data_IF_899376738645
#
_entry.id   IF_899376738645
#
_cell.length_a   1.000
_cell.length_b   1.000
_cell.length_c   1.000
_cell.angle_alpha   90.00
_cell.angle_beta   90.00
_cell.angle_gamma   90.00
#
_symmetry.space_group_name_H-M   'P 1'
#
loop_
_entity.id
_entity.type
_entity.pdbx_description
1 polymer ?
#
# COMPACT_ATOMS: atom_id res chain seq x y z
N UNK A 1 -20.06 59.56 -61.47
CA UNK A 1 -19.66 58.27 -61.50
C UNK A 1 -19.42 57.54 -60.41
N UNK A 2 -19.86 56.28 -60.04
CA UNK A 2 -19.77 55.40 -58.83
C UNK A 2 -18.47 54.70 -58.16
N UNK A 3 -18.53 54.63 -56.68
CA UNK A 3 -17.89 53.28 -56.24
C UNK A 3 -16.00 54.33 -55.89
N UNK A 4 -15.72 54.33 -54.44
CA UNK A 4 -15.74 53.29 -52.96
C UNK A 4 -14.54 52.23 -53.66
N UNK A 5 -13.64 52.66 -52.15
CA UNK A 5 -13.26 52.07 -51.12
C UNK A 5 -12.56 52.30 -50.66
N UNK A 6 -12.78 52.08 -48.87
CA UNK A 6 -11.69 52.53 -47.76
C UNK A 6 -10.38 51.72 -46.86
N UNK A 7 -9.69 52.33 -47.01
CA UNK A 7 -9.05 51.81 -45.31
C UNK A 7 -8.15 52.26 -44.40
N UNK A 8 -7.95 51.94 -43.10
CA UNK A 8 -7.90 52.88 -42.29
C UNK A 8 -6.35 52.11 -41.45
N UNK A 9 -5.41 53.10 -41.24
CA UNK A 9 -4.35 52.79 -40.20
C UNK A 9 -4.24 54.02 -39.05
N UNK A 10 -3.64 52.94 -38.16
CA UNK A 10 -4.03 53.58 -36.75
C UNK A 10 -2.40 54.49 -36.52
N UNK A 11 -2.77 55.87 -35.34
CA UNK A 11 -2.11 56.63 -35.05
C UNK A 11 -1.32 56.14 -33.26
N UNK A 12 0.01 56.38 -33.74
CA UNK A 12 0.92 56.17 -32.11
C UNK A 12 1.25 57.72 -31.39
N UNK A 13 1.34 57.72 -30.03
CA UNK A 13 1.56 58.95 -29.54
C UNK A 13 2.00 58.50 -27.83
N UNK A 14 3.38 58.31 -27.47
CA UNK A 14 4.51 58.85 -26.53
C UNK A 14 3.81 59.46 -25.04
N UNK A 15 4.57 59.48 -24.63
CA UNK A 15 5.72 60.23 -23.35
C UNK A 15 5.64 60.20 -21.96
N UNK A 16 6.71 59.82 -21.59
CA UNK A 16 7.37 60.67 -20.07
C UNK A 16 7.34 59.94 -18.78
N UNK A 17 8.32 60.18 -17.95
CA UNK A 17 8.83 60.98 -16.61
C UNK A 17 8.21 60.07 -15.79
N UNK A 18 8.86 60.31 -14.36
CA UNK A 18 10.45 60.44 -13.68
C UNK A 18 10.30 60.08 -11.80
N UNK A 19 11.60 60.19 -11.15
CA UNK A 19 11.94 60.19 -9.94
C UNK A 19 11.35 58.59 -8.92
N UNK A 20 12.13 58.48 -7.76
CA UNK A 20 13.03 58.35 -7.15
C UNK A 20 13.08 57.10 -6.09
N UNK A 21 14.12 56.55 -5.77
CA UNK A 21 14.31 56.22 -4.49
C UNK A 21 13.42 55.65 -3.42
N UNK A 22 12.98 54.86 -3.08
CA UNK A 22 13.54 53.77 -2.34
C UNK A 22 12.72 52.18 -1.98
N UNK A 23 13.03 51.46 -1.60
CA UNK A 23 12.10 49.97 -0.71
C UNK A 23 11.65 49.09 -2.25
N UNK A 24 12.66 47.92 -2.00
CA UNK A 24 12.03 46.81 -2.96
C UNK A 24 11.95 45.53 -1.87
N UNK A 25 11.26 45.59 -1.41
CA UNK A 25 10.43 44.15 -0.65
C UNK A 25 9.46 43.89 -2.33
N UNK A 26 10.10 42.95 -2.73
CA UNK A 26 9.58 42.10 -3.72
C UNK A 26 8.26 41.29 -3.61
N UNK A 27 7.12 41.99 -3.84
CA UNK A 27 5.82 41.56 -4.05
C UNK A 27 6.27 39.59 -4.73
N UNK A 28 6.27 38.76 -3.29
CA UNK A 28 6.31 37.09 -4.61
C UNK A 28 5.00 37.43 -5.73
N UNK A 29 5.05 37.19 -6.50
CA UNK A 29 4.12 36.87 -7.86
C UNK A 29 3.05 35.85 -7.20
N UNK A 30 2.27 35.83 -7.48
CA UNK A 30 1.26 34.69 -7.49
C UNK A 30 1.90 33.37 -8.25
N UNK A 31 2.20 32.04 -8.02
CA UNK A 31 2.34 31.62 -9.10
C UNK A 31 1.37 31.00 -9.57
N UNK A 32 1.26 31.07 -10.76
CA UNK A 32 -0.13 30.61 -11.36
C UNK A 32 0.08 29.02 -11.56
N UNK A 33 -1.26 28.69 -11.44
CA UNK A 33 -1.33 26.96 -11.50
C UNK A 33 -0.48 26.19 -12.47
N UNK A 34 -0.10 25.62 -12.27
CA UNK A 34 0.44 25.02 -13.53
C UNK A 34 -0.85 24.17 -14.09
N UNK A 35 -0.84 25.17 -15.54
CA UNK A 35 -1.87 24.32 -16.23
C UNK A 35 -1.60 22.97 -16.81
N UNK A 36 -2.93 21.87 -16.16
CA UNK A 36 -2.59 20.47 -16.62
C UNK A 36 -2.56 19.81 -15.14
N UNK A 37 -2.30 19.88 -13.48
CA UNK A 37 -2.58 19.05 -12.75
C UNK A 37 -3.92 19.05 -12.34
N UNK A 38 -4.76 18.04 -12.48
CA UNK A 38 -5.50 17.80 -11.95
C UNK A 38 -5.89 17.58 -10.23
N UNK A 39 -6.50 18.48 -9.45
CA UNK A 39 -6.32 18.30 -8.01
C UNK A 39 -6.68 17.24 -7.36
N UNK A 40 -5.77 16.83 -6.18
CA UNK A 40 -5.88 16.02 -5.56
C UNK A 40 -6.05 16.01 -3.94
N UNK A 41 -6.80 14.41 -3.63
CA UNK A 41 -6.82 14.62 -2.19
C UNK A 41 -5.97 13.44 -1.41
N UNK A 42 -5.34 13.19 -0.44
CA UNK A 42 -5.08 12.32 0.45
C UNK A 42 -6.37 11.93 1.43
N UNK A 43 -6.13 10.26 0.85
CA UNK A 43 -7.77 9.76 1.24
C UNK A 43 -7.30 8.56 2.54
N UNK A 44 -8.17 8.69 3.44
CA UNK A 44 -7.53 7.97 5.18
C UNK A 44 -9.37 7.07 5.08
N UNK A 45 -8.70 5.69 5.47
CA UNK A 45 -9.54 5.38 6.27
C UNK A 45 -9.44 4.85 7.37
N UNK A 46 -10.61 5.67 8.22
CA UNK A 46 -10.11 5.81 9.98
C UNK A 46 -11.68 4.86 10.52
N UNK A 47 -10.91 4.26 11.53
CA UNK A 47 -12.16 3.46 12.13
C UNK A 47 -11.86 4.24 13.65
N UNK A 48 -13.34 4.90 14.36
CA UNK A 48 -13.69 5.76 14.78
C UNK A 48 -13.84 5.15 16.60
N UNK A 49 -13.65 5.98 17.46
CA UNK A 49 -13.39 5.23 18.87
C UNK A 49 -15.18 4.90 19.21
N UNK A 50 -15.94 5.22 18.65
CA UNK A 50 -17.24 4.86 18.99
C UNK A 50 -17.81 3.91 18.62
N UNK A 51 -17.89 2.61 19.14
CA UNK A 51 -18.12 1.37 19.38
C UNK A 51 -17.64 0.35 19.97
N UNK A 52 -17.80 -0.19 20.89
CA UNK A 52 -17.15 -1.68 21.11
C UNK A 52 -16.62 -2.46 20.27
N UNK A 53 -15.40 -3.04 20.28
CA UNK A 53 -14.95 -3.83 19.04
C UNK A 53 -15.51 -3.64 17.46
N UNK A 54 -14.90 -2.41 16.75
CA UNK A 54 -15.55 -2.46 15.51
C UNK A 54 -16.40 -0.95 15.59
N UNK A 55 -15.19 0.10 15.90
CA UNK A 55 -15.89 1.39 15.71
C UNK A 55 -16.01 1.80 14.42
N UNK A 56 -17.32 2.59 13.96
CA UNK A 56 -17.35 2.84 12.93
C UNK A 56 -16.93 3.34 11.70
N UNK A 57 -16.14 3.40 10.72
CA UNK A 57 -15.17 3.22 9.76
C UNK A 57 -15.90 4.51 8.90
N UNK A 58 -14.52 5.37 8.85
CA UNK A 58 -15.25 6.99 7.84
C UNK A 58 -14.06 7.03 6.67
N UNK A 59 -14.30 7.09 5.29
CA UNK A 59 -13.55 7.69 4.36
C UNK A 59 -13.45 8.86 4.67
N UNK A 60 -12.21 9.38 4.57
CA UNK A 60 -12.24 11.37 5.18
C UNK A 60 -10.90 11.44 4.04
N UNK A 61 -10.77 12.81 4.08
CA UNK A 61 -9.50 13.35 3.09
C UNK A 61 -9.22 14.38 3.71
N UNK A 62 -7.54 14.55 3.44
CA UNK A 62 -6.91 15.72 3.27
C UNK A 62 -6.27 16.65 2.21
N UNK A 63 -6.24 17.59 2.08
CA UNK A 63 -5.83 18.21 1.18
C UNK A 63 -4.01 18.47 1.07
N UNK A 64 -3.48 18.25 2.80
CA UNK A 64 -2.11 18.27 2.58
C UNK A 64 -1.64 17.13 3.37
N UNK A 65 -0.38 17.00 3.95
CA UNK A 65 0.02 15.93 5.01
C UNK A 65 1.01 16.91 5.58
N UNK A 66 1.24 17.82 5.91
CA UNK A 66 2.00 18.56 6.64
C UNK A 66 1.95 19.40 7.88
N UNK A 67 0.61 19.61 8.31
CA UNK A 67 -0.02 20.02 9.28
C UNK A 67 -1.65 20.15 9.36
N UNK A 68 -2.00 20.01 10.32
CA UNK A 68 -3.59 20.16 10.65
C UNK A 68 -4.10 18.92 11.18
N UNK A 69 -5.23 18.84 11.30
CA UNK A 69 -5.91 17.87 12.12
C UNK A 69 -7.43 17.45 11.68
N UNK A 70 -7.05 15.53 11.55
CA UNK A 70 -8.18 15.25 11.04
C UNK A 70 -9.00 14.42 12.30
N UNK A 71 -10.19 15.40 12.45
CA UNK A 71 -11.32 14.89 13.57
C UNK A 71 -12.48 14.09 13.19
N UNK A 72 -12.46 12.79 13.30
CA UNK A 72 -13.46 12.01 12.76
C UNK A 72 -14.71 11.88 13.91
N UNK A 73 -16.01 12.45 12.68
CA UNK A 73 -17.18 12.56 13.52
C UNK A 73 -18.02 12.27 11.97
N UNK A 74 -19.28 12.08 12.46
CA UNK A 74 -20.69 11.84 11.35
C UNK A 74 -20.68 12.71 10.11
N UNK A 75 -19.68 14.06 10.70
CA UNK A 75 -19.83 14.84 9.04
C UNK A 75 -18.40 15.49 8.75
N UNK A 76 -17.73 14.72 8.39
CA UNK A 76 -16.11 14.75 8.21
C UNK A 76 -15.63 13.47 7.58
N UNK A 77 -16.31 12.86 6.63
CA UNK A 77 -16.21 11.83 5.73
C UNK A 77 -17.76 11.02 5.57
N UNK A 78 -17.43 9.59 4.52
CA UNK A 78 -18.55 8.93 4.06
C UNK A 78 -17.79 7.32 4.81
N UNK A 79 -19.51 7.34 5.64
CA UNK A 79 -19.66 6.06 6.24
C UNK A 79 -19.23 4.81 5.45
N UNK A 80 -18.60 3.40 5.81
CA UNK A 80 -18.53 2.21 5.43
C UNK A 80 -18.25 1.26 6.30
N UNK A 81 -18.62 0.18 5.97
CA UNK A 81 -18.87 -1.21 6.66
C UNK A 81 -17.44 -2.11 6.36
N UNK A 82 -16.87 -1.37 5.32
CA UNK A 82 -15.88 -2.51 4.54
C UNK A 82 -14.70 -2.68 5.13
N UNK A 83 -14.06 -3.70 4.81
CA UNK A 83 -12.76 -4.30 5.78
C UNK A 83 -11.30 -4.02 4.82
N UNK A 84 -11.32 -4.13 3.71
CA UNK A 84 -10.20 -3.99 2.42
C UNK A 84 -10.35 -3.27 1.95
N UNK A 85 -9.19 -2.35 1.53
CA UNK A 85 -9.08 -1.21 1.53
C UNK A 85 -7.86 -1.30 0.10
N UNK A 86 -8.04 -0.90 -1.22
CA UNK A 86 -6.81 -0.69 -2.11
C UNK A 86 -7.17 0.11 -3.22
N UNK A 87 -5.85 0.60 -4.05
CA UNK A 87 -6.03 1.42 -4.69
C UNK A 87 -5.79 1.01 -5.93
N UNK A 88 -6.59 1.33 -7.21
CA UNK A 88 -6.11 1.55 -8.83
C UNK A 88 -6.91 2.23 -9.49
N UNK A 89 -6.26 2.67 -10.70
CA UNK A 89 -7.14 3.25 -11.74
C UNK A 89 -7.83 4.59 -11.37
N UNK A 90 -6.86 5.30 -10.16
CA UNK A 90 -7.46 6.18 -9.18
C UNK A 90 -8.68 6.60 -8.71
N UNK A 91 -9.03 4.84 -8.54
CA UNK A 91 -10.37 5.00 -7.42
C UNK A 91 -9.80 4.10 -6.31
N UNK A 92 -10.30 4.52 -4.93
CA UNK A 92 -10.40 3.40 -4.08
C UNK A 92 -11.29 2.67 -4.06
N UNK A 93 -11.14 0.96 -3.74
CA UNK A 93 -12.28 0.23 -3.60
C UNK A 93 -12.22 -0.18 -2.13
N UNK A 94 -13.42 -0.55 -1.65
CA UNK A 94 -13.84 -0.60 -0.40
C UNK A 94 -14.37 -1.64 -0.53
N UNK A 95 -14.16 -3.08 0.13
CA UNK A 95 -14.83 -4.60 0.61
C UNK A 95 -15.36 -4.87 1.55
N UNK A 96 -16.29 -5.18 2.03
CA UNK A 96 -17.32 -5.59 3.12
C UNK A 96 -16.38 -7.16 3.11
N UNK A 97 -16.20 -7.26 4.69
CA UNK A 97 -15.73 -8.42 5.05
C UNK A 97 -16.38 -9.35 5.03
N UNK A 98 -16.59 -10.34 3.83
CA UNK A 98 -17.23 -11.35 3.37
C UNK A 98 -17.29 -13.34 4.47
N UNK A 99 -17.98 -12.87 5.22
CA UNK A 99 -17.93 -13.92 6.24
C UNK A 99 -19.32 -15.32 6.17
N UNK A 100 -20.28 -14.76 5.10
CA UNK A 100 -20.96 -15.31 4.38
C UNK A 100 -20.74 -15.50 3.12
N UNK A 101 -19.36 -15.60 2.81
CA UNK A 101 -18.91 -15.84 1.21
C UNK A 101 -18.80 -15.10 -0.10
N UNK A 102 -19.60 -13.34 0.09
CA UNK A 102 -19.86 -12.25 -0.37
C UNK A 102 -19.42 -11.34 0.05
N UNK A 103 -18.49 -10.61 -0.83
CA UNK A 103 -17.84 -9.52 -0.45
C UNK A 103 -18.33 -8.42 -1.14
N UNK A 104 -19.23 -7.89 -1.44
CA UNK A 104 -19.61 -6.50 -2.18
C UNK A 104 -18.53 -5.19 -2.05
N UNK A 105 -17.89 -5.47 -3.09
CA UNK A 105 -16.74 -4.27 -3.53
C UNK A 105 -17.65 -2.96 -3.84
N UNK A 106 -17.27 -2.08 -3.00
CA UNK A 106 -17.32 -0.43 -3.77
C UNK A 106 -16.80 0.56 -4.01
N UNK A 107 -16.60 1.12 -5.31
CA UNK A 107 -15.62 2.36 -5.70
C UNK A 107 -16.13 3.37 -5.45
N UNK A 108 -14.82 4.00 -5.10
CA UNK A 108 -14.64 5.64 -4.58
C UNK A 108 -13.94 6.42 -5.58
N UNK A 109 -14.53 7.68 -5.98
CA UNK A 109 -13.33 8.51 -6.51
C UNK A 109 -13.61 9.75 -5.96
N UNK A 110 -12.73 11.21 -5.98
CA UNK A 110 -12.98 12.49 -5.74
C UNK A 110 -13.69 13.09 -7.26
N UNK A 111 -14.58 13.65 -6.83
CA UNK A 111 -15.62 14.68 -8.04
C UNK A 111 -14.68 15.96 -8.42
N UNK A 112 -15.28 16.30 -8.82
CA UNK A 112 -14.42 17.85 -9.43
C UNK A 112 -14.54 19.05 -8.30
N UNK A 113 -14.95 18.49 -7.29
CA UNK A 113 -15.25 19.52 -5.88
C UNK A 113 -14.12 18.83 -4.70
N UNK A 114 -13.15 17.75 -5.59
CA UNK A 114 -12.28 17.28 -4.60
C UNK A 114 -12.76 16.43 -3.38
N UNK A 115 -14.20 15.93 -3.41
CA UNK A 115 -15.15 15.41 -2.35
C UNK A 115 -14.90 13.97 -2.46
N UNK A 116 -14.36 12.74 -1.76
CA UNK A 116 -15.30 11.74 -1.95
C UNK A 116 -16.15 11.82 -2.21
N UNK A 117 -16.58 10.74 -3.08
CA UNK A 117 -18.29 10.26 -3.78
C UNK A 117 -18.18 9.20 -3.91
N UNK A 118 -19.44 8.13 -3.18
CA UNK A 118 -19.62 6.86 -3.81
C UNK A 118 -20.07 6.20 -5.11
N UNK A 119 -19.34 5.21 -6.25
CA UNK A 119 -19.98 5.34 -7.01
C UNK A 119 -20.51 3.62 -7.07
N UNK A 120 -20.18 3.15 -8.18
CA UNK A 120 -20.53 1.30 -8.56
C UNK A 120 -20.08 0.80 -7.46
N UNK A 121 -21.35 -0.14 -7.36
CA UNK A 121 -20.76 -1.65 -6.49
C UNK A 121 -21.06 -2.93 -7.03
N UNK A 122 -20.05 -3.78 -6.89
CA UNK A 122 -20.24 -5.11 -7.75
C UNK A 122 -19.96 -6.23 -6.45
N UNK A 123 -20.99 -6.79 -6.77
CA UNK A 123 -20.98 -8.13 -5.74
C UNK A 123 -19.89 -8.75 -6.17
N UNK A 124 -19.22 -9.69 -5.44
CA UNK A 124 -18.01 -10.16 -5.43
C UNK A 124 -17.91 -11.51 -4.21
N UNK A 125 -17.05 -12.06 -4.81
CA UNK A 125 -16.67 -13.26 -3.61
C UNK A 125 -15.62 -13.01 -2.50
N UNK A 126 -15.50 -13.16 -1.42
CA UNK A 126 -15.01 -12.76 -0.01
C UNK A 126 -13.23 -12.73 -0.64
N UNK A 127 -13.23 -11.32 -0.76
CA UNK A 127 -11.91 -10.72 -0.77
C UNK A 127 -10.96 -10.90 0.48
N UNK A 128 -10.30 -11.99 0.19
CA UNK A 128 -9.17 -12.70 1.54
C UNK A 128 -7.63 -11.68 1.07
N UNK A 129 -7.25 -11.95 -0.09
CA UNK A 129 -6.02 -11.41 -0.54
C UNK A 129 -6.02 -10.68 -2.10
N UNK A 130 -5.50 -9.55 -2.19
CA UNK A 130 -5.50 -8.58 -3.30
C UNK A 130 -4.33 -7.80 -3.82
N UNK A 131 -4.20 -8.52 -4.82
CA UNK A 131 -2.54 -7.28 -5.82
C UNK A 131 -3.44 -6.94 -6.95
N UNK A 132 -3.15 -5.20 -7.82
CA UNK A 132 -2.85 -4.96 -8.46
C UNK A 132 -2.04 -5.35 -9.87
N UNK A 133 -2.43 -5.66 -11.29
CA UNK A 133 -1.84 -6.47 -12.14
C UNK A 133 -2.00 -4.93 -13.10
N UNK A 134 -0.92 -4.55 -14.02
CA UNK A 134 -0.95 -3.43 -15.10
C UNK A 134 -1.84 -2.35 -14.56
N UNK A 135 -2.34 -1.51 -15.06
CA UNK A 135 -2.98 -0.29 -14.88
C UNK A 135 -4.20 -0.35 -14.57
N UNK A 136 -5.28 -1.31 -15.06
CA UNK A 136 -6.75 -1.41 -14.44
C UNK A 136 -7.27 -2.50 -13.89
N UNK A 137 -6.72 -3.68 -13.65
CA UNK A 137 -6.84 -5.01 -13.28
C UNK A 137 -6.09 -4.69 -11.53
N UNK A 138 -7.44 -5.71 -10.76
CA UNK A 138 -6.89 -6.14 -9.56
C UNK A 138 -7.00 -7.62 -9.50
N UNK A 139 -6.38 -8.64 -9.05
CA UNK A 139 -6.41 -10.25 -8.62
C UNK A 139 -6.58 -9.80 -7.37
N UNK A 140 -7.83 -11.16 -7.30
CA UNK A 140 -8.17 -10.94 -5.27
C UNK A 140 -8.26 -12.46 -5.72
N UNK A 141 -7.55 -13.10 -4.19
CA UNK A 141 -7.66 -15.07 -3.75
C UNK A 141 -8.90 -14.36 -2.47
N UNK A 142 -9.60 -15.28 -2.86
CA UNK A 142 -10.20 -16.00 -1.46
C UNK A 142 -9.70 -16.70 -0.26
N UNK A 143 -9.93 -16.66 0.70
CA UNK A 143 -9.72 -17.48 1.83
C UNK A 143 -9.67 -18.93 0.83
N UNK A 144 -10.86 -19.64 0.24
CA UNK A 144 -10.94 -20.62 -0.38
C UNK A 144 -9.91 -21.17 -1.71
N UNK A 145 -9.04 -20.19 -1.98
CA UNK A 145 -8.33 -20.17 -3.05
C UNK A 145 -8.81 -19.53 -4.44
N UNK A 146 -10.03 -19.59 -4.46
CA UNK A 146 -10.68 -19.06 -5.29
C UNK A 146 -10.20 -17.82 -5.90
N UNK A 147 -9.66 -17.82 -7.51
CA UNK A 147 -9.20 -16.64 -7.92
C UNK A 147 -9.91 -15.52 -8.79
N UNK A 148 -10.04 -14.39 -8.67
CA UNK A 148 -10.75 -13.39 -9.86
C UNK A 148 -9.81 -11.92 -10.06
N UNK A 149 -10.50 -11.68 -11.01
CA UNK A 149 -9.74 -10.35 -11.60
C UNK A 149 -11.06 -9.77 -11.74
N UNK A 150 -10.60 -8.01 -11.14
CA UNK A 150 -11.71 -7.09 -11.96
C UNK A 150 -11.08 -5.66 -12.32
N UNK A 151 -11.64 -5.91 -13.40
CA UNK A 151 -11.40 -4.87 -14.49
C UNK A 151 -11.99 -3.43 -13.99
N UNK A 152 -11.58 -2.35 -13.60
CA UNK A 152 -11.44 -1.08 -12.55
C UNK A 152 -12.21 -0.18 -13.34
N UNK A 153 -11.73 0.11 -14.41
CA UNK A 153 -12.56 0.75 -15.45
C UNK A 153 -13.71 0.59 -16.18
N UNK A 154 -13.83 -0.74 -16.28
CA UNK A 154 -15.42 -1.77 -16.71
C UNK A 154 -15.98 -1.58 -15.88
N UNK A 155 -15.59 -1.52 -14.13
CA UNK A 155 -15.77 -1.61 -13.31
C UNK A 155 -17.11 -3.15 -12.74
N UNK A 156 -15.79 -4.45 -13.42
CA UNK A 156 -16.65 -5.85 -13.72
C UNK A 156 -15.38 -7.12 -13.39
N UNK A 157 -16.31 -7.98 -13.01
CA UNK A 157 -15.42 -9.51 -13.18
C UNK A 157 -15.12 -9.66 -14.47
N UNK A 158 -14.10 -9.66 -14.81
CA UNK A 158 -13.18 -10.37 -15.83
C UNK A 158 -12.78 -11.56 -16.06
N UNK A 159 -11.83 -12.04 -15.42
CA UNK A 159 -11.69 -13.72 -15.13
C UNK A 159 -11.59 -14.48 -13.86
N UNK A 160 -11.63 -15.70 -13.74
CA UNK A 160 -11.72 -16.43 -12.80
C UNK A 160 -10.67 -17.65 -12.58
N UNK A 161 -10.63 -18.40 -11.72
CA UNK A 161 -9.62 -18.96 -11.49
C UNK A 161 -9.33 -19.80 -10.02
N UNK A 162 -9.01 -20.92 -9.85
CA UNK A 162 -8.85 -21.37 -8.73
C UNK A 162 -7.06 -21.91 -8.33
N UNK A 163 -6.82 -21.95 -6.79
CA UNK A 163 -5.72 -22.38 -6.59
C UNK A 163 -6.21 -23.82 -6.17
N UNK A 164 -5.48 -25.31 -7.29
CA UNK A 164 -5.59 -26.23 -6.52
C UNK A 164 -5.13 -26.63 -5.62
N UNK A 165 -4.87 -26.12 -4.26
CA UNK A 165 -4.45 -26.82 -3.20
C UNK A 165 -3.70 -27.88 -2.80
N UNK A 166 -4.26 -28.89 -3.33
CA UNK A 166 -3.88 -30.33 -3.45
C UNK A 166 -2.98 -31.01 -4.37
N UNK A 167 -2.75 -29.67 -5.47
CA UNK A 167 -1.50 -29.82 -6.28
C UNK A 167 -0.46 -29.35 -5.58
N UNK A 168 -0.31 -28.29 -4.75
CA UNK A 168 0.07 -27.52 -3.78
C UNK A 168 0.80 -27.84 -2.59
N UNK A 169 0.46 -29.31 -2.39
CA UNK A 169 1.36 -30.14 -0.77
C UNK A 169 2.88 -30.40 -1.19
N UNK A 170 3.11 -30.11 0.37
CA UNK A 170 4.22 -30.45 0.50
C UNK A 170 4.97 -31.53 1.18
N UNK A 171 5.76 -32.65 1.18
CA UNK A 171 5.89 -34.11 1.56
C UNK A 171 4.51 -34.73 1.97
N UNK A 172 4.26 -35.19 2.99
CA UNK A 172 3.56 -36.03 3.31
C UNK A 172 2.18 -35.02 4.19
N UNK A 173 2.35 -33.71 4.20
CA UNK A 173 0.99 -32.70 4.61
C UNK A 173 -0.44 -32.56 3.75
N UNK A 174 -1.10 -33.26 4.39
CA UNK A 174 -2.65 -32.63 3.33
C UNK A 174 -2.68 -31.36 3.15
N UNK A 175 -2.99 -30.94 1.96
CA UNK A 175 -3.30 -29.45 1.86
C UNK A 175 -4.70 -28.74 2.29
N UNK A 176 -4.32 -28.83 3.73
CA UNK A 176 -5.87 -28.78 4.42
C UNK A 176 -6.31 -27.12 4.71
N UNK A 177 -5.13 -26.41 4.87
CA UNK A 177 -5.60 -25.19 5.43
C UNK A 177 -4.90 -23.84 4.71
N UNK A 178 -5.36 -23.00 4.71
CA UNK A 178 -5.19 -21.74 3.39
C UNK A 178 -4.56 -20.36 4.03
N UNK A 179 -3.53 -19.74 4.19
CA UNK A 179 -2.99 -18.86 4.70
C UNK A 179 -2.24 -18.16 3.44
N UNK A 180 -3.08 -17.43 2.64
CA UNK A 180 -2.37 -16.74 1.40
C UNK A 180 -1.99 -15.18 2.19
N UNK A 181 -0.43 -15.11 1.82
CA UNK A 181 -0.33 -13.26 2.57
C UNK A 181 -0.73 -12.54 1.67
N UNK A 182 -0.79 -12.29 0.61
CA UNK A 182 -1.47 -11.07 -0.65
C UNK A 182 -0.65 -11.94 -2.12
N UNK A 183 -1.34 -11.47 -3.08
CA UNK A 183 -1.69 -11.39 -4.42
C UNK A 183 -0.46 -10.17 -5.16
N UNK A 184 0.54 -10.97 -5.15
CA UNK A 184 1.83 -9.65 -6.06
C UNK A 184 1.82 -10.15 -7.64
N UNK A 185 1.70 -8.50 -8.40
CA UNK A 185 1.56 -8.72 -9.69
C UNK A 185 3.62 -9.15 -10.14
N UNK A 186 4.06 -9.86 -10.66
CA UNK A 186 5.65 -9.79 -11.27
C UNK A 186 5.25 -9.87 -12.89
N UNK A 187 5.85 -8.84 -13.60
CA UNK A 187 5.47 -8.36 -15.19
C UNK A 187 4.49 -8.04 -14.98
N UNK A 188 3.48 -8.57 -16.42
CA UNK A 188 2.65 -7.65 -16.50
C UNK A 188 1.47 -9.53 -16.79
N UNK A 189 2.12 -10.42 -16.35
CA UNK A 189 1.47 -11.95 -17.21
C UNK A 189 1.62 -13.08 -15.70
N UNK A 190 1.93 -12.65 -14.61
CA UNK A 190 2.18 -13.81 -13.24
C UNK A 190 2.02 -12.91 -12.14
N UNK A 191 1.90 -13.73 -11.14
CA UNK A 191 1.11 -13.67 -10.26
C UNK A 191 2.10 -14.35 -8.98
N UNK A 192 2.56 -13.77 -7.86
CA UNK A 192 3.27 -14.40 -7.04
C UNK A 192 2.34 -14.67 -6.14
N UNK A 193 2.19 -15.45 -5.03
CA UNK A 193 0.99 -15.90 -4.39
C UNK A 193 1.85 -16.68 -3.04
N UNK A 194 2.10 -16.04 -2.18
CA UNK A 194 2.87 -16.47 -1.25
C UNK A 194 1.30 -17.44 -0.11
N UNK A 195 2.10 -19.03 0.41
CA UNK A 195 1.04 -19.33 1.01
C UNK A 195 1.28 -20.39 2.18
N UNK A 196 0.88 -20.85 2.74
CA UNK A 196 1.39 -21.62 3.88
C UNK A 196 0.79 -23.13 3.14
N UNK A 197 1.45 -24.41 3.80
CA UNK A 197 0.93 -25.77 4.02
C UNK A 197 0.98 -26.07 5.02
N UNK A 198 -0.59 -26.22 5.49
CA UNK A 198 -1.26 -26.68 7.20
C UNK A 198 -2.23 -27.40 6.92
N UNK A 199 -2.69 -28.35 7.57
CA UNK A 199 -3.73 -29.14 7.67
C UNK A 199 -5.08 -28.81 8.01
N UNK A 200 -5.82 -28.92 7.24
CA UNK A 200 -7.19 -28.67 7.41
C UNK A 200 -7.50 -28.25 9.01
N UNK A 201 -7.55 -28.73 9.80
CA UNK A 201 -7.08 -28.13 11.06
C UNK A 201 -5.84 -28.11 11.90
N UNK A 202 -5.52 -27.04 12.54
CA UNK A 202 -4.28 -26.77 13.04
C UNK A 202 -3.20 -25.87 12.27
N UNK A 203 -2.28 -25.27 12.97
CA UNK A 203 -0.51 -25.10 12.01
C UNK A 203 0.13 -25.30 11.16
N UNK A 204 0.15 -25.11 10.65
CA UNK A 204 1.62 -25.78 9.57
C UNK A 204 2.78 -25.89 10.34
N UNK A 205 3.07 -27.35 9.98
CA UNK A 205 4.63 -28.05 10.36
C UNK A 205 6.17 -27.42 9.72
N UNK A 206 5.45 -26.38 8.48
CA UNK A 206 6.49 -26.33 7.86
C UNK A 206 6.78 -24.84 8.05
N UNK A 207 7.11 -24.44 8.82
CA UNK A 207 6.99 -22.61 9.48
C UNK A 207 8.83 -22.50 8.98
N UNK A 208 9.24 -23.34 8.91
CA UNK A 208 10.84 -22.97 8.40
C UNK A 208 11.10 -23.18 7.38
N UNK A 209 10.21 -23.39 6.29
CA UNK A 209 10.01 -22.94 4.42
C UNK A 209 9.28 -21.96 3.89
N UNK A 210 9.75 -21.56 2.83
CA UNK A 210 8.78 -20.25 2.22
C UNK A 210 7.90 -20.77 1.08
N UNK A 211 6.90 -21.08 0.35
CA UNK A 211 5.94 -21.08 -0.46
C UNK A 211 5.35 -20.54 -0.91
N UNK A 212 5.54 -19.93 -2.45
CA UNK A 212 5.22 -19.40 -3.40
C UNK A 212 4.38 -19.70 -4.57
N UNK A 213 3.42 -19.74 -4.76
CA UNK A 213 2.66 -20.16 -6.22
C UNK A 213 2.87 -19.20 -7.26
N UNK A 214 3.43 -19.71 -8.30
CA UNK A 214 3.75 -18.76 -9.63
C UNK A 214 2.16 -19.18 -10.41
N UNK A 215 1.56 -17.73 -10.48
CA UNK A 215 -0.31 -17.84 -11.46
C UNK A 215 0.16 -17.35 -12.95
N UNK A 216 -0.27 -18.02 -13.55
CA UNK A 216 -0.17 -17.46 -15.31
C UNK A 216 -1.93 -16.42 -15.38
N UNK A 217 -1.28 -15.13 -15.23
CA UNK A 217 -2.19 -14.25 -15.42
C UNK A 217 -2.25 -14.17 -17.31
N UNK A 218 -4.04 -13.75 -17.77
CA UNK A 218 -5.07 -13.65 -17.58
C UNK A 218 -5.87 -14.85 -17.06
N UNK A 219 -4.54 -16.32 -17.38
CA UNK A 219 -5.87 -17.80 -17.32
C UNK A 219 -5.55 -17.75 -15.31
N UNK A 220 -5.17 -17.32 -15.00
CA UNK A 220 -5.44 -17.74 -12.93
C UNK A 220 -5.07 -19.19 -13.06
N UNK A 221 -4.42 -19.74 -13.28
CA UNK A 221 -3.40 -21.50 -13.06
C UNK A 221 -2.39 -21.42 -12.67
N UNK A 222 -2.10 -21.97 -11.94
CA UNK A 222 -1.03 -22.09 -10.83
C UNK A 222 0.37 -22.89 -12.41
N UNK A 223 0.82 -22.39 -12.49
CA UNK A 223 2.38 -22.58 -13.70
C UNK A 223 3.56 -23.01 -12.36
N UNK A 224 3.57 -23.06 -11.38
CA UNK A 224 4.78 -23.25 -10.64
C UNK A 224 4.62 -23.29 -9.05
N UNK A 225 5.28 -24.11 -8.28
CA UNK A 225 5.67 -23.57 -6.72
C UNK A 225 6.97 -22.80 -6.76
N UNK A 226 7.39 -22.25 -6.48
CA UNK A 226 8.65 -22.08 -5.53
C UNK A 226 9.10 -22.21 -4.10
N UNK A 227 9.99 -22.77 -3.70
CA UNK A 227 10.43 -23.31 -2.89
C UNK A 227 11.87 -23.12 -1.50
N UNK A 228 11.42 -22.42 -0.40
CA UNK A 228 13.35 -22.50 0.22
C UNK A 228 13.04 -23.01 1.42
N UNK A 229 14.32 -23.01 2.00
CA UNK A 229 14.31 -23.36 3.50
C UNK A 229 15.19 -22.52 4.28
N UNK A 230 16.05 -21.57 3.53
CA UNK A 230 16.40 -20.60 4.43
C UNK A 230 15.93 -19.16 5.12
N UNK A 231 15.02 -19.35 4.83
CA UNK A 231 13.49 -18.45 5.94
C UNK A 231 12.65 -19.11 6.24
N UNK A 232 11.30 -18.32 6.48
CA UNK A 232 9.75 -19.03 7.15
C UNK A 232 8.94 -18.52 5.68
N UNK A 233 7.67 -18.43 6.10
CA UNK A 233 6.87 -18.67 5.38
C UNK A 233 6.92 -16.44 5.28
N UNK A 234 6.20 -16.64 3.79
CA UNK A 234 6.65 -15.30 3.17
C UNK A 234 5.22 -14.17 3.56
N UNK A 235 5.40 -13.32 4.25
CA UNK A 235 4.50 -11.73 4.77
C UNK A 235 3.94 -12.78 6.21
N UNK A 236 2.29 -11.77 6.56
CA UNK A 236 1.64 -12.27 7.09
C UNK A 236 0.35 -12.69 6.75
N UNK A 237 -0.46 -13.54 7.72
CA UNK A 237 -1.55 -13.94 7.31
C UNK A 237 -2.58 -11.88 7.17
N UNK A 238 -3.33 -11.56 6.36
CA UNK A 238 -4.00 -10.47 6.12
C UNK A 238 -2.87 -9.06 6.43
N UNK A 239 -1.50 -9.57 5.78
CA UNK A 239 -0.53 -8.27 6.01
C UNK A 239 -0.56 -7.30 4.46
N UNK A 240 -1.03 -8.34 3.59
CA UNK A 240 -0.86 -8.05 2.25
C UNK A 240 0.24 -7.34 1.49
N UNK A 241 1.56 -8.38 2.29
CA UNK A 241 3.02 -8.32 1.82
C UNK A 241 3.46 -9.76 1.78
N UNK A 242 5.21 -9.95 1.08
CA UNK A 242 5.74 -10.27 0.97
C UNK A 242 6.43 -10.74 -0.17
N UNK A 243 5.83 -10.01 -1.28
CA UNK A 243 6.95 -9.68 -2.35
C UNK A 243 6.36 -8.78 -3.17
N UNK A 244 7.86 -8.45 -3.98
CA UNK A 244 7.93 -6.92 -4.61
C UNK A 244 8.99 -7.37 -5.67
N UNK A 245 8.66 -7.09 -6.99
CA UNK A 245 9.49 -6.72 -7.99
C UNK A 245 9.67 -5.11 -7.83
N UNK A 246 11.02 -4.89 -8.39
CA UNK A 246 12.08 -3.80 -8.08
C UNK A 246 12.40 -3.48 -9.57
N UNK A 247 12.20 -1.83 -9.80
CA UNK A 247 12.76 -1.51 -11.61
C UNK A 247 13.26 -1.92 -12.36
N UNK A 248 14.31 -2.59 -11.96
CA UNK A 248 15.00 -3.77 -12.41
C UNK A 248 14.78 -5.11 -12.77
N UNK A 249 13.44 -5.37 -12.36
CA UNK A 249 12.90 -6.44 -12.70
C UNK A 249 13.47 -7.59 -11.95
N UNK A 250 14.40 -7.53 -10.64
CA UNK A 250 14.43 -8.25 -9.73
C UNK A 250 13.03 -8.26 -8.89
N UNK A 251 12.76 -9.47 -8.12
CA UNK A 251 11.67 -10.11 -7.68
C UNK A 251 12.60 -10.21 -6.22
N UNK A 252 12.23 -9.66 -4.88
CA UNK A 252 12.35 -9.95 -3.34
C UNK A 252 11.30 -10.15 -3.12
N UNK A 253 11.38 -11.14 -2.16
CA UNK A 253 10.37 -11.98 -0.78
C UNK A 253 10.89 -11.52 0.23
N UNK A 254 9.85 -11.66 1.58
CA UNK A 254 10.11 -11.49 2.67
C UNK A 254 9.86 -12.35 3.66
N UNK A 255 10.60 -13.10 5.02
CA UNK A 255 9.36 -13.88 6.25
C UNK A 255 9.96 -12.77 7.79
N UNK A 256 9.00 -12.51 8.06
CA UNK A 256 8.53 -12.29 9.82
C UNK A 256 9.55 -13.24 10.35
N UNK A 257 9.75 -14.23 9.72
CA UNK A 257 10.10 -15.52 10.41
C UNK A 257 9.38 -15.74 11.47
N UNK A 258 8.01 -15.73 11.51
CA UNK A 258 7.16 -15.87 12.56
C UNK A 258 6.85 -17.42 13.01
N UNK A 259 6.85 -18.05 14.05
CA UNK A 259 7.68 -19.38 14.47
C UNK A 259 7.95 -19.99 14.13
N UNK A 260 9.39 -19.65 13.15
CA UNK A 260 10.69 -20.01 12.40
C UNK A 260 11.56 -20.05 13.72
N UNK A 261 12.25 -21.66 13.23
CA UNK A 261 13.85 -21.54 13.42
C UNK A 261 14.92 -20.52 12.72
N UNK A 262 14.12 -20.46 11.68
CA UNK A 262 14.77 -19.89 10.38
C UNK A 262 14.87 -18.01 10.09
N UNK A 263 16.25 -17.61 10.00
CA UNK A 263 16.48 -16.31 10.62
C UNK A 263 14.95 -15.09 9.33
N UNK A 264 14.67 -14.21 10.11
CA UNK A 264 13.91 -13.06 9.63
C UNK A 264 15.04 -12.38 8.49
N UNK A 265 14.47 -12.73 6.88
CA UNK A 265 15.46 -12.64 5.88
C UNK A 265 14.63 -11.83 4.84
N UNK A 266 15.16 -11.45 3.52
CA UNK A 266 14.65 -11.34 2.42
C UNK A 266 15.60 -12.35 1.33
N UNK A 267 15.01 -12.52 0.60
CA UNK A 267 15.46 -14.05 -0.60
C UNK A 267 14.96 -13.14 -2.11
N UNK A 268 15.78 -13.66 -2.80
CA UNK A 268 15.68 -12.88 -4.39
C UNK A 268 15.04 -14.29 -5.37
N UNK A 269 14.48 -13.76 -6.10
CA UNK A 269 13.30 -15.03 -7.18
C UNK A 269 14.28 -14.43 -8.62
N UNK A 270 14.13 -15.06 -9.19
CA UNK A 270 14.69 -14.76 -10.96
C UNK A 270 13.98 -15.97 -12.06
N UNK A 271 13.73 -15.82 -12.51
CA UNK A 271 12.97 -16.68 -13.53
C UNK A 271 11.89 -17.74 -12.96
N UNK A 272 11.24 -17.01 -12.22
CA UNK A 272 10.79 -17.76 -11.31
C UNK A 272 11.48 -18.95 -10.89
N UNK A 273 12.37 -18.60 -10.21
CA UNK A 273 13.47 -19.72 -9.23
C UNK A 273 13.93 -18.80 -8.52
N UNK A 274 14.15 -19.72 -6.90
CA UNK A 274 15.28 -18.84 -6.03
C UNK A 274 16.47 -19.16 -6.42
N UNK A 275 16.89 -17.53 -5.98
CA UNK A 275 18.59 -16.90 -6.84
C UNK A 275 19.06 -17.62 -5.16
N UNK A 276 19.65 -18.19 -5.56
CA UNK A 276 20.39 -18.87 -4.50
C UNK A 276 21.90 -18.24 -4.23
N UNK A 277 22.42 -17.51 -4.95
CA UNK A 277 23.31 -16.30 -4.57
C UNK A 277 23.13 -15.39 -3.98
N UNK A 278 22.16 -15.10 -3.94
CA UNK A 278 21.39 -13.86 -2.70
C UNK A 278 20.57 -14.54 -1.34
N UNK A 279 20.90 -13.47 -0.38
CA UNK A 279 20.47 -14.00 1.03
C UNK A 279 20.86 -12.89 1.91
N UNK A 280 19.64 -12.15 2.10
CA UNK A 280 19.76 -11.10 3.00
C UNK A 280 19.21 -11.30 4.82
N UNK A 281 20.06 -11.96 5.58
CA UNK A 281 20.02 -12.11 6.62
C UNK A 281 19.40 -10.71 7.72
N UNK A 282 18.48 -10.38 7.74
CA UNK A 282 18.12 -8.75 8.24
C UNK A 282 18.05 -9.00 9.49
N UNK A 283 18.08 -10.11 10.22
CA UNK A 283 17.39 -10.30 11.44
C UNK A 283 18.99 -10.22 11.83
N UNK A 284 19.98 -11.06 11.42
CA UNK A 284 21.15 -10.62 11.87
C UNK A 284 22.11 -9.10 11.83
N UNK A 285 21.16 -8.78 10.79
CA UNK A 285 21.87 -7.31 10.23
C UNK A 285 21.53 -6.35 11.15
N UNK A 286 20.01 -6.52 11.42
CA UNK A 286 19.46 -5.64 12.93
C UNK A 286 19.89 -6.18 14.10
N UNK A 287 21.01 -7.20 14.72
CA UNK A 287 21.29 -7.41 15.61
C UNK A 287 20.47 -8.45 16.57
N UNK A 288 19.60 -8.41 16.19
CA UNK A 288 18.16 -10.24 16.18
C UNK A 288 16.68 -9.62 16.15
N UNK A 289 16.47 -8.40 15.40
CA UNK A 289 15.10 -7.69 15.35
C UNK A 289 14.72 -8.24 13.69
N UNK A 290 13.49 -8.78 14.15
CA UNK A 290 12.81 -9.69 12.96
C UNK A 290 11.59 -8.33 12.52
N UNK A 291 11.40 -8.66 11.13
CA UNK A 291 10.42 -7.71 10.57
C UNK A 291 9.40 -7.90 10.85
N UNK A 292 8.64 -6.93 10.76
CA UNK A 292 6.84 -7.59 11.08
C UNK A 292 6.52 -6.56 9.59
N UNK A 293 6.76 -5.76 8.98
CA UNK A 293 6.28 -5.25 7.83
C UNK A 293 7.02 -4.84 6.80
N UNK A 294 6.62 -4.70 5.38
CA UNK A 294 7.67 -4.31 4.53
C UNK A 294 7.26 -3.40 3.50
N UNK A 295 7.28 -2.48 3.08
CA UNK A 295 6.67 -1.67 2.07
C UNK A 295 7.80 -1.33 1.10
N UNK A 296 7.67 -1.28 -0.13
CA UNK A 296 8.40 -0.83 -1.57
C UNK A 296 8.14 0.78 -1.46
N UNK A 297 9.76 1.72 -1.80
CA UNK A 297 9.47 2.70 -1.19
C UNK A 297 10.33 3.36 -2.76
N UNK A 298 10.46 2.78 -3.56
CA UNK A 298 11.89 2.70 -4.96
C UNK A 298 13.14 2.60 -4.65
N UNK A 299 14.08 2.54 -5.72
CA UNK A 299 15.67 2.48 -5.61
C UNK A 299 15.90 1.41 -5.05
N UNK A 300 15.69 -0.04 -4.92
CA UNK A 300 15.95 -0.93 -4.10
C UNK A 300 15.52 -0.64 -2.50
N UNK A 301 15.07 0.57 -1.70
CA UNK A 301 14.51 0.70 -0.64
C UNK A 301 13.14 0.41 -0.16
N UNK A 302 13.28 -0.19 1.13
CA UNK A 302 12.13 -0.69 1.61
C UNK A 302 11.90 0.01 2.72
N UNK A 303 10.69 0.63 3.03
CA UNK A 303 10.42 1.17 4.51
C UNK A 303 10.10 -0.61 5.59
N UNK A 304 10.54 -0.55 6.17
CA UNK A 304 10.64 -1.85 6.95
C UNK A 304 9.98 -1.43 8.44
N UNK A 305 9.03 -2.07 9.09
CA UNK A 305 9.19 -2.24 10.46
C UNK A 305 9.44 -3.44 11.44
N UNK A 306 10.14 -2.91 12.03
CA UNK A 306 11.18 -4.05 12.67
C UNK A 306 10.59 -4.64 14.14
N UNK A 307 10.25 -5.51 14.55
CA UNK A 307 10.21 -5.64 16.11
C UNK A 307 11.02 -5.33 17.16
N UNK A 308 10.74 -4.57 18.38
CA UNK A 308 11.71 -4.27 19.47
C UNK A 308 12.01 -5.67 20.20
N UNK A 309 10.85 -6.00 20.15
CA UNK A 309 11.65 -7.84 21.18
C UNK A 309 11.93 -8.72 20.03
N UNK A 310 13.39 -8.91 20.45
CA UNK A 310 13.97 -10.19 19.73
C UNK A 310 13.51 -11.37 19.57
N UNK A 311 12.38 -11.93 20.23
CA UNK A 311 12.05 -13.08 20.83
C UNK A 311 11.00 -13.03 20.30
N UNK A 312 10.14 -12.22 20.35
CA UNK A 312 8.76 -12.06 18.91
C UNK A 312 8.23 -13.74 18.22
N UNK A 313 7.44 -13.82 18.27
CA UNK A 313 6.51 -14.96 17.36
C UNK A 313 5.55 -14.87 16.75
N UNK A 314 4.77 -13.54 17.15
CA UNK A 314 3.88 -13.40 16.72
C UNK A 314 4.18 -11.97 15.74
N UNK A 315 3.12 -12.07 14.47
CA UNK A 315 2.77 -11.05 13.95
C UNK A 315 1.81 -9.87 13.72
N UNK A 316 1.15 -10.02 14.76
CA UNK A 316 -0.04 -9.05 15.21
C UNK A 316 -0.01 -8.26 16.42
N UNK A 317 1.34 -8.60 17.22
CA UNK A 317 1.59 -7.63 18.61
C UNK A 317 2.76 -7.29 18.34
N UNK A 318 3.11 -6.43 19.79
CA UNK A 318 3.83 -6.18 20.17
C UNK A 318 4.47 -4.89 19.88
N UNK A 319 6.05 -4.30 19.92
CA UNK A 319 6.07 -2.79 19.65
C UNK A 319 7.34 -3.20 18.36
N UNK A 320 7.33 -1.68 17.46
CA UNK A 320 8.01 -1.98 16.31
C UNK A 320 8.67 -0.74 16.34
N UNK A 321 9.74 -0.83 15.70
CA UNK A 321 10.44 0.94 15.17
C UNK A 321 11.15 0.63 13.59
N UNK A 322 11.29 1.51 13.39
CA UNK A 322 11.25 1.69 11.45
C UNK A 322 12.93 1.74 11.17
N UNK A 323 13.24 1.07 10.03
CA UNK A 323 13.89 1.32 9.40
C UNK A 323 14.08 1.54 7.67
N UNK A 324 15.18 1.75 6.71
CA UNK A 324 14.89 2.20 5.47
C UNK A 324 16.53 0.62 5.37
N UNK A 325 15.68 -0.17 4.24
CA UNK A 325 16.60 -1.07 3.90
C UNK A 325 16.48 -0.92 2.70
N UNK A 326 17.61 -0.96 2.22
CA UNK A 326 18.10 -1.34 0.91
C UNK A 326 19.03 -2.89 0.34
N UNK A 327 17.61 -3.39 -0.55
CA UNK A 327 17.75 -5.45 -0.94
C UNK A 327 19.09 -5.37 -1.54
N UNK A 328 19.54 -4.00 -2.43
CA UNK A 328 20.86 -4.30 -3.38
C UNK A 328 22.24 -4.52 -2.70
N UNK A 329 22.04 -3.32 -2.13
CA UNK A 329 23.16 -3.51 -0.91
C UNK A 329 23.11 -4.06 -0.02
N UNK A 330 22.24 -4.80 0.93
CA UNK A 330 22.04 -5.12 2.00
C UNK A 330 22.31 -4.29 3.56
N UNK A 331 21.76 -2.84 2.88
CA UNK A 331 22.12 -1.93 4.00
C UNK A 331 21.09 -1.78 5.06
N UNK A 332 21.13 -1.15 5.86
CA UNK A 332 20.22 -0.92 6.90
C UNK A 332 20.43 0.68 7.64
N UNK A 333 19.06 1.71 7.21
CA UNK A 333 19.23 3.22 7.58
C UNK A 333 18.62 3.24 8.87
N UNK A 334 18.43 3.70 10.10
CA UNK A 334 17.46 3.81 10.89
C UNK A 334 16.35 5.07 10.96
N UNK A 335 15.59 4.96 11.37
CA UNK A 335 14.49 6.14 11.50
C UNK A 335 14.57 6.51 13.17
N UNK A 336 15.05 7.43 13.55
CA UNK A 336 15.27 7.45 14.69
C UNK A 336 14.43 8.46 15.18
N UNK A 337 13.86 9.38 14.29
CA UNK A 337 12.83 10.28 14.40
C UNK A 337 11.32 10.15 14.76
N UNK A 338 11.27 8.60 14.77
CA UNK A 338 9.93 8.06 15.00
C UNK A 338 10.03 7.30 15.80
N UNK A 339 9.64 7.79 17.22
CA UNK A 339 9.37 6.95 18.66
C UNK A 339 8.86 5.65 18.04
N UNK A 340 9.78 4.66 18.76
CA UNK A 340 9.21 2.67 18.88
C UNK A 340 7.18 3.29 19.03
N UNK A 341 6.27 2.51 18.81
CA UNK A 341 4.93 2.31 18.61
C UNK A 341 4.79 0.93 18.40
N UNK A 342 3.16 0.72 18.98
CA UNK A 342 2.34 -0.58 18.65
C UNK A 342 2.52 -0.90 17.23
N UNK A 343 2.73 -2.78 17.30
CA UNK A 343 2.30 -3.26 16.08
C UNK A 343 1.04 -2.99 15.53
N UNK A 344 0.72 -2.28 13.93
CA UNK A 344 -0.61 -2.59 13.38
C UNK A 344 -0.87 -3.21 12.91
N UNK A 345 -2.59 -3.98 13.02
CA UNK A 345 -3.08 -4.75 12.24
C UNK A 345 -2.93 -4.96 10.62
N UNK A 346 -3.48 -5.27 9.71
CA UNK A 346 -3.38 -5.64 8.48
C UNK A 346 -1.95 -5.35 7.34
N UNK A 347 -2.15 -4.58 6.61
CA UNK A 347 -0.87 -3.60 6.60
C UNK A 347 -0.43 -2.55 6.78
N UNK A 348 0.89 -2.58 6.40
CA UNK A 348 1.40 -1.54 6.79
C UNK A 348 0.93 0.24 6.24
N UNK A 349 0.79 1.32 7.01
CA UNK A 349 0.26 2.73 6.63
C UNK A 349 0.69 3.62 6.22
N UNK A 350 0.81 3.18 4.75
CA UNK A 350 2.22 4.10 4.57
C UNK A 350 1.23 4.66 2.75
N UNK A 351 1.63 5.89 2.35
CA UNK A 351 1.59 6.13 0.84
C UNK A 351 3.40 6.78 0.50
N UNK A 352 3.02 6.05 -1.07
CA UNK A 352 4.46 6.67 -1.25
C UNK A 352 4.34 7.55 -2.47
N UNK A 353 4.88 8.78 -2.09
CA UNK A 353 4.67 9.90 -3.43
C UNK A 353 5.21 9.47 -4.92
N UNK A 354 4.64 9.73 -5.73
CA UNK A 354 5.24 9.49 -7.47
C UNK A 354 6.65 9.60 -7.54
N UNK A 355 6.81 10.51 -7.07
CA UNK A 355 8.50 10.57 -7.49
C UNK A 355 9.59 10.04 -6.57
N UNK A 356 8.71 8.91 -5.65
CA UNK A 356 9.58 8.30 -4.62
C UNK A 356 10.49 9.00 -3.82
N UNK A 357 10.26 10.47 -3.50
CA UNK A 357 11.34 10.98 -2.26
C UNK A 357 10.73 11.54 -1.07
N UNK A 358 9.50 11.26 -0.88
CA UNK A 358 8.69 11.14 0.21
C UNK A 358 7.81 10.24 0.83
N UNK A 359 7.68 9.78 1.79
CA UNK A 359 6.46 8.76 1.82
C UNK A 359 6.12 8.85 3.26
N UNK A 360 5.28 9.13 3.21
CA UNK A 360 3.81 9.07 4.64
C UNK A 360 3.78 8.03 5.07
N UNK A 361 4.10 7.88 6.49
CA UNK A 361 3.69 6.63 7.41
C UNK A 361 2.63 7.47 8.35
N UNK A 362 1.57 6.34 8.95
CA UNK A 362 0.75 6.80 9.66
C UNK A 362 1.24 6.02 10.86
N UNK A 363 1.51 6.36 11.95
CA UNK A 363 1.60 5.78 13.49
C UNK A 363 0.68 6.13 14.59
N UNK A 364 0.60 5.16 15.07
CA UNK A 364 -0.17 5.17 16.74
C UNK A 364 0.22 6.40 17.80
N UNK A 365 -0.19 7.06 18.21
CA UNK A 365 0.58 8.20 19.63
C UNK A 365 0.03 7.02 20.72
N UNK A 366 1.26 6.49 21.31
CA UNK A 366 1.06 6.01 22.29
C UNK A 366 0.10 6.64 23.82
N UNK A 367 -0.66 5.49 24.17
CA UNK A 367 -1.24 5.66 25.33
C UNK A 367 -2.77 6.72 25.13
N UNK A 368 -2.74 7.12 23.79
CA UNK A 368 -3.75 7.89 23.23
C UNK A 368 -4.35 7.66 21.72
N UNK A 369 -5.77 7.62 21.81
CA UNK A 369 -6.79 8.06 20.60
C UNK A 369 -6.54 8.19 19.82
N UNK A 370 -5.22 8.22 19.07
CA UNK A 370 -4.46 9.56 18.13
C UNK A 370 -3.48 8.47 17.23
N UNK A 371 -3.12 9.10 16.03
CA UNK A 371 -2.30 8.71 14.87
C UNK A 371 -1.75 10.09 14.55
N UNK A 372 -0.48 9.79 14.35
CA UNK A 372 0.42 11.20 13.24
C UNK A 372 0.86 10.73 12.34
N UNK A 373 0.89 10.95 11.16
CA UNK A 373 1.56 11.23 10.16
C UNK A 373 2.53 11.77 9.99
N UNK A 374 3.59 11.04 9.30
CA UNK A 374 5.20 11.59 9.42
C UNK A 374 5.65 11.49 7.61
N UNK A 375 5.86 12.81 7.59
CA UNK A 375 6.93 12.58 5.80
C UNK A 375 8.09 12.00 5.92
N UNK A 376 8.39 11.28 5.70
CA UNK A 376 9.38 10.75 6.02
C UNK A 376 10.84 11.25 4.44
N UNK A 377 11.25 12.00 4.66
CA UNK A 377 12.32 11.86 3.38
C UNK A 377 12.98 10.73 3.41
N UNK A 378 12.96 10.19 1.84
CA UNK A 378 13.65 8.49 1.75
C UNK A 378 15.10 8.71 2.06
N UNK A 379 15.78 9.54 0.95
CA UNK A 379 17.14 9.76 1.00
C UNK A 379 17.92 9.99 2.08
N UNK A 380 17.72 10.45 2.99
CA UNK A 380 18.09 11.20 4.44
C UNK A 380 17.36 9.99 5.51
N UNK A 381 16.25 9.21 5.54
CA UNK A 381 15.47 8.56 6.58
C UNK A 381 15.36 9.63 7.65
N UNK A 382 14.74 10.85 7.27
CA UNK A 382 14.64 11.94 8.52
C UNK A 382 13.05 12.11 8.43
N UNK A 383 12.44 11.65 9.45
CA UNK A 383 10.97 12.46 9.55
C UNK A 383 10.35 13.44 9.84
N UNK A 384 9.80 14.29 9.04
CA UNK A 384 8.69 14.97 10.06
C UNK A 384 7.49 15.22 10.48
N UNK A 385 6.99 15.64 11.45
CA UNK A 385 5.19 14.92 11.64
C UNK A 385 4.38 16.09 10.89
N UNK A 386 3.52 15.38 10.18
CA UNK A 386 2.91 16.01 9.47
C UNK A 386 1.53 16.15 10.29
N UNK A 387 -0.18 16.08 10.02
CA UNK A 387 -1.38 16.19 10.30
C UNK A 387 -1.16 15.12 11.51
N UNK A 388 -2.44 15.17 12.34
CA UNK A 388 -3.06 14.15 13.44
C UNK A 388 -4.23 14.23 13.51
N UNK A 389 -4.29 12.66 13.39
CA UNK A 389 -6.06 12.16 13.13
C UNK A 389 -6.34 12.21 14.52
N UNK A 390 -7.38 12.40 15.15
CA UNK A 390 -7.90 12.55 16.22
C UNK A 390 -9.11 11.47 16.24
N UNK A 391 -9.53 10.63 17.99
CA UNK A 391 -10.45 9.85 18.22
C UNK A 391 -10.88 8.98 17.31
N UNK A 392 -9.84 8.15 16.59
CA UNK A 392 -9.29 7.33 16.02
C UNK A 392 -8.48 5.87 16.81
N UNK A 393 -9.66 4.58 16.56
CA UNK A 393 -8.62 3.49 17.28
C UNK A 393 -7.95 2.83 16.14
N UNK A 394 -8.02 2.93 14.75
CA UNK A 394 -6.90 2.39 13.95
C UNK A 394 -7.00 3.18 13.00
N UNK A 395 -6.42 3.27 11.86
CA UNK A 395 -5.94 3.66 10.58
C UNK A 395 -5.69 2.70 9.30
N UNK A 396 -7.10 2.24 8.70
CA UNK A 396 -6.84 0.93 7.90
C UNK A 396 -6.00 1.12 6.72
N UNK A 397 -6.22 2.53 6.34
CA UNK A 397 -5.59 2.83 4.58
C UNK A 397 -5.16 4.10 4.57
N UNK A 398 -3.88 4.49 4.20
CA UNK A 398 -3.57 6.07 3.85
C UNK A 398 -3.45 5.61 1.76
N UNK A 399 -4.33 6.73 0.95
CA UNK A 399 -3.60 7.03 -0.36
C UNK A 399 -3.89 8.42 -0.68
N UNK A 400 -3.97 8.36 -2.43
CA UNK A 400 -3.79 9.83 -2.87
C UNK A 400 -4.85 9.56 -3.83
N UNK A 401 -5.94 10.20 -4.56
CA UNK A 401 -6.70 10.04 -5.07
C UNK A 401 -6.25 11.62 -6.00
N UNK A 402 -6.67 11.62 -7.62
CA UNK A 402 -7.01 12.90 -8.38
C UNK A 402 -8.18 13.17 -8.50
N UNK A 403 -8.88 14.17 -8.83
CA UNK A 403 -10.25 14.30 -8.83
C UNK A 403 -10.72 14.07 -10.75
N UNK A 404 -11.80 13.67 -10.51
CA UNK A 404 -12.28 13.75 -11.87
C UNK A 404 -12.96 14.53 -12.07
N UNK A 405 -12.85 15.22 -13.73
CA UNK A 405 -12.94 16.28 -14.31
C UNK A 405 -14.65 16.22 -14.88
#
# INVERSE_FOLDING_TARGET
MNIIKKTLGLLSLVLIASCSSDDNSSPEKPTTPEEGKKASSYVFVINSLTGQEGGTKYIATASSLTEGVIKIDKNNGIETDSYSFFVQNNQLMAAVYGFSGQSPLTFYSLNAKNEIVEGTKLATETIGSYGNIGKTEVVSATLGGNLFAINTELKQMTHKGAVDFDKLKYKDEEAGGRNLTGVFAVGTDKLYIPYSVSPKEGDTKYRDNTFIAVVDYPSLKVSKTIIDDRTGLIGSWFGMNGVQQVEDGSVYAWSPAEKSKNPSAFIRIKNHEIDKGYFFDVQKATGGHKLSRAEYIGGNEFLVSLFVDKNIESTWSGVTKLAIVNVSTQSIRWIDTIAEHAQMPYKQKIYVEKDKKTVHYVAPIEKTNRFQVYNIDVATGIAKKGITIENANDVTAISKLESVQ
#
